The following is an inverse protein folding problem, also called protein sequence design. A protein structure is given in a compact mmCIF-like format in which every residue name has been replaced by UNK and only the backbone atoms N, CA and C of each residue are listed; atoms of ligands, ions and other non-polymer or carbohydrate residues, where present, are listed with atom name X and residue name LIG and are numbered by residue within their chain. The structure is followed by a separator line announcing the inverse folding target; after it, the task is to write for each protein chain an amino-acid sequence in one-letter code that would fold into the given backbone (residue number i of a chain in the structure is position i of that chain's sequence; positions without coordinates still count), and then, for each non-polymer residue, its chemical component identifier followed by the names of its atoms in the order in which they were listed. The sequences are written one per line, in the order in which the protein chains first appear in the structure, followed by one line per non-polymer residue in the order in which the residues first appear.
data_IF_917576641542
#
_entry.id   IF_917576641542
#
_cell.length_a   1.000
_cell.length_b   1.000
_cell.length_c   1.000
_cell.angle_alpha   90.00
_cell.angle_beta   90.00
_cell.angle_gamma   90.00
#
_symmetry.space_group_name_H-M   'P 1'
#
loop_
_entity.id
_entity.type
_entity.pdbx_description
1 polymer ?
#
# COMPACT_ATOMS: atom_id res chain seq x y z
N UNK A 1 10.37 37.23 47.23
CA UNK A 1 11.40 37.13 45.97
C UNK A 1 11.05 36.45 45.23
N UNK A 2 10.17 36.37 44.34
CA UNK A 2 10.14 35.29 43.12
C UNK A 2 11.13 35.36 42.05
N UNK A 3 11.97 34.20 42.33
CA UNK A 3 13.04 33.93 40.87
C UNK A 3 12.27 33.75 39.64
N UNK A 4 12.33 34.85 38.87
CA UNK A 4 12.15 34.58 37.41
C UNK A 4 12.74 33.22 36.87
N UNK A 5 12.03 32.81 36.22
CA UNK A 5 13.11 31.39 35.46
C UNK A 5 12.77 31.94 34.36
N UNK A 6 14.38 32.21 33.47
CA UNK A 6 14.11 32.76 32.47
C UNK A 6 14.62 31.35 31.45
N UNK A 7 13.50 31.38 30.81
CA UNK A 7 13.56 29.89 29.53
C UNK A 7 14.87 29.93 28.79
N UNK A 8 15.63 28.84 29.18
CA UNK A 8 16.93 28.60 28.11
C UNK A 8 16.59 28.87 26.64
N UNK A 9 17.17 29.88 26.40
CA UNK A 9 17.10 29.98 24.87
C UNK A 9 17.37 28.69 23.68
N UNK A 10 18.16 27.94 24.22
CA UNK A 10 18.21 26.63 23.52
C UNK A 10 16.75 25.97 23.17
N UNK A 11 15.74 26.10 23.84
CA UNK A 11 14.34 25.35 23.22
C UNK A 11 13.95 26.27 22.15
N UNK A 12 14.28 27.06 21.09
CA UNK A 12 13.89 27.75 19.71
C UNK A 12 14.81 26.73 19.20
N UNK A 13 15.34 26.15 19.25
CA UNK A 13 16.76 25.55 17.69
C UNK A 13 15.78 24.03 17.25
N UNK A 14 14.76 23.71 18.21
CA UNK A 14 13.97 22.31 17.84
C UNK A 14 12.82 22.85 17.26
N UNK A 15 13.12 23.11 15.46
CA UNK A 15 11.85 22.62 15.21
C UNK A 15 11.34 21.62 15.05
N UNK A 16 9.57 21.48 15.50
CA UNK A 16 9.12 20.27 15.76
C UNK A 16 9.42 19.30 14.41
N UNK A 17 9.89 17.62 14.16
CA UNK A 17 10.01 17.45 13.50
C UNK A 17 9.02 17.26 12.45
N UNK A 18 9.44 17.94 11.04
CA UNK A 18 7.86 17.95 10.39
C UNK A 18 7.47 16.72 10.12
N UNK A 19 6.05 16.22 10.29
CA UNK A 19 5.35 14.87 10.30
C UNK A 19 4.66 15.03 8.68
N UNK A 20 5.66 14.75 7.42
CA UNK A 20 4.66 14.87 6.06
C UNK A 20 4.04 13.18 6.18
N UNK A 21 2.43 13.49 6.42
CA UNK A 21 1.56 12.68 6.12
C UNK A 21 2.12 11.56 5.12
N UNK A 22 2.04 9.96 5.41
CA UNK A 22 2.91 9.00 4.90
C UNK A 22 2.21 8.99 3.38
N UNK A 23 2.21 8.57 2.16
CA UNK A 23 1.53 8.26 1.53
C UNK A 23 1.46 6.53 1.05
N UNK A 24 0.32 6.17 1.17
CA UNK A 24 0.09 4.76 0.72
C UNK A 24 -0.53 4.39 -0.77
N UNK A 25 0.32 3.74 -1.39
CA UNK A 25 -1.02 3.06 -2.83
C UNK A 25 -1.80 1.65 -2.46
N UNK A 26 -3.26 2.00 -3.16
CA UNK A 26 -3.58 0.49 -2.62
C UNK A 26 -4.68 0.31 -4.21
N UNK A 27 -4.95 -0.96 -4.50
CA UNK A 27 -5.97 -1.13 -5.28
C UNK A 27 -7.09 -1.94 -5.03
N UNK A 28 -8.04 -1.90 -5.54
CA UNK A 28 -9.47 -2.13 -4.69
C UNK A 28 -9.42 -3.35 -5.36
N UNK A 29 -9.88 -4.43 -4.65
CA UNK A 29 -10.31 -5.68 -4.90
C UNK A 29 -10.99 -6.34 -6.16
N UNK A 30 -11.31 -5.48 -7.22
CA UNK A 30 -12.85 -5.75 -8.21
C UNK A 30 -12.61 -7.04 -8.65
N UNK A 31 -11.66 -7.16 -9.47
CA UNK A 31 -11.04 -8.39 -9.94
C UNK A 31 -10.52 -9.67 -8.85
N UNK A 32 -10.14 -9.52 -7.75
CA UNK A 32 -9.62 -10.71 -6.78
C UNK A 32 -10.42 -11.32 -6.94
N UNK A 33 -9.64 -12.77 -7.35
CA UNK A 33 -9.62 -13.95 -6.86
C UNK A 33 -8.41 -15.28 -6.91
N UNK A 34 -8.97 -16.17 -6.55
CA UNK A 34 -7.58 -16.85 -6.34
C UNK A 34 -7.86 -18.21 -8.01
N UNK A 35 -7.56 -17.41 -8.83
CA UNK A 35 -7.81 -18.26 -10.28
C UNK A 35 -6.73 -19.21 -10.63
N UNK A 36 -5.69 -18.71 -10.34
CA UNK A 36 -3.98 -19.66 -9.81
C UNK A 36 -3.60 -20.54 -8.95
N UNK A 37 -2.93 -20.85 -8.82
CA UNK A 37 -2.10 -21.59 -7.93
C UNK A 37 -0.28 -21.39 -8.36
N UNK A 38 0.19 -19.96 -7.59
CA UNK A 38 1.60 -20.52 -7.46
C UNK A 38 2.40 -20.62 -5.88
N UNK A 39 1.87 -20.98 -4.69
CA UNK A 39 2.06 -21.71 -3.56
C UNK A 39 0.71 -22.45 -3.29
N UNK A 40 1.64 -23.47 -2.49
CA UNK A 40 0.48 -24.58 -1.58
C UNK A 40 -0.52 -24.19 -0.84
N UNK A 41 -0.30 -22.98 -0.60
CA UNK A 41 -2.02 -22.51 0.24
C UNK A 41 -3.14 -22.01 -1.37
N UNK A 42 -2.99 -21.38 -2.03
CA UNK A 42 -3.40 -21.24 -3.50
C UNK A 42 -4.29 -22.63 -3.46
N UNK A 43 -3.80 -23.48 -4.08
CA UNK A 43 -3.97 -24.91 -4.73
C UNK A 43 -5.36 -25.61 -3.92
N UNK A 44 -5.27 -25.45 -2.70
CA UNK A 44 -6.42 -25.65 -1.95
C UNK A 44 -7.51 -24.63 -1.97
N UNK A 45 -7.55 -23.42 -2.33
CA UNK A 45 -8.34 -21.89 -2.29
C UNK A 45 -8.90 -21.55 -3.71
N UNK A 46 -8.45 -22.50 -4.71
CA UNK A 46 -9.26 -21.79 -6.52
C UNK A 46 -10.55 -21.56 -5.92
N UNK A 47 -10.73 -20.32 -6.56
CA UNK A 47 -12.01 -19.88 -6.59
C UNK A 47 -13.39 -20.38 -5.84
N UNK A 48 -12.11 -20.05 -4.57
CA UNK A 48 -13.19 -19.99 -3.10
C UNK A 48 -13.50 -18.55 -1.98
N UNK A 49 -12.32 -17.67 -2.53
CA UNK A 49 -12.49 -16.66 -2.19
C UNK A 49 -13.97 -15.21 -2.36
N UNK A 50 -14.28 -14.63 -1.34
CA UNK A 50 -15.41 -14.12 -1.63
C UNK A 50 -15.06 -12.72 -1.83
N UNK A 51 -15.72 -12.30 -3.25
CA UNK A 51 -15.30 -10.87 -3.56
C UNK A 51 -15.96 -9.77 -2.36
N UNK A 52 -16.84 -9.89 -2.24
CA UNK A 52 -17.83 -9.21 -1.49
C UNK A 52 -17.12 -8.84 0.33
N UNK A 53 -16.72 -10.36 0.83
CA UNK A 53 -15.97 -10.32 2.14
C UNK A 53 -14.47 -9.13 1.88
N UNK A 54 -13.77 -9.66 0.45
CA UNK A 54 -12.03 -9.18 0.36
C UNK A 54 -12.61 -7.25 -0.18
N UNK A 55 -13.61 -7.00 -0.42
CA UNK A 55 -14.20 -5.76 -0.68
C UNK A 55 -14.38 -4.94 0.99
N UNK A 56 -15.37 -5.07 1.47
CA UNK A 56 -15.62 -4.83 2.79
C UNK A 56 -14.05 -4.68 3.82
N UNK A 57 -13.54 -5.63 3.98
CA UNK A 57 -12.08 -5.95 4.53
C UNK A 57 -11.41 -4.80 3.78
N UNK A 58 -11.42 -4.82 2.67
CA UNK A 58 -9.79 -3.69 1.83
C UNK A 58 -10.72 -2.06 2.30
N UNK A 59 -12.12 -1.77 2.25
CA UNK A 59 -12.71 -0.72 2.75
C UNK A 59 -12.45 -0.22 3.85
N UNK A 60 -12.38 -1.20 5.33
CA UNK A 60 -12.08 -1.00 6.22
C UNK A 60 -10.79 -0.68 6.25
N UNK A 61 -9.47 -1.31 6.02
CA UNK A 61 -8.60 -1.06 6.19
C UNK A 61 -8.13 0.61 5.15
N UNK A 62 -8.99 0.54 3.69
CA UNK A 62 -8.74 1.67 3.46
C UNK A 62 -9.28 3.07 4.47
N UNK A 63 -10.06 3.16 4.72
CA UNK A 63 -10.42 4.55 5.77
C UNK A 63 -10.14 4.30 7.22
N UNK A 64 -9.60 3.08 7.68
CA UNK A 64 -8.07 3.35 8.54
C UNK A 64 -7.15 3.90 8.32
N UNK A 65 -6.34 3.36 6.71
CA UNK A 65 -5.03 4.08 6.39
C UNK A 65 -5.38 6.03 6.31
N UNK A 66 -6.88 6.17 5.73
CA UNK A 66 -6.88 7.60 5.09
C UNK A 66 -6.94 8.52 6.88
N UNK A 67 -7.49 7.91 8.10
CA UNK A 67 -7.39 8.58 9.40
C UNK A 67 -6.01 9.07 9.54
N UNK A 68 -5.05 8.41 8.94
CA UNK A 68 -3.51 8.85 9.48
C UNK A 68 -2.47 8.98 8.36
N UNK A 69 -2.98 8.53 6.74
CA UNK A 69 -2.05 8.90 5.66
C UNK A 69 -3.19 9.59 4.32
N UNK A 70 -1.94 9.93 3.57
CA UNK A 70 -3.04 10.09 2.10
C UNK A 70 -2.73 8.48 1.65
N UNK A 71 -3.79 8.38 0.95
CA UNK A 71 -3.71 6.85 -0.09
C UNK A 71 -4.81 7.36 -1.15
N UNK A 72 -3.76 7.03 -2.19
CA UNK A 72 -4.20 7.02 -3.46
C UNK A 72 -4.15 5.82 -4.16
N UNK A 73 -5.03 5.35 -5.45
CA UNK A 73 -5.63 4.46 -5.63
C UNK A 73 -4.76 4.07 -7.17
N UNK A 74 -4.59 2.93 -7.15
CA UNK A 74 -3.91 2.39 -8.62
C UNK A 74 -5.41 1.89 -8.85
N UNK A 75 -5.99 1.87 -10.55
CA UNK A 75 -7.09 0.89 -11.02
C UNK A 75 -7.01 -0.44 -11.28
N UNK A 76 -7.68 -0.99 -10.69
CA UNK A 76 -7.99 -2.17 -10.78
C UNK A 76 -8.24 -2.90 -12.13
N UNK A 77 -7.48 -3.72 -12.51
CA UNK A 77 -7.29 -4.28 -13.71
C UNK A 77 -8.20 -5.88 -14.06
N UNK A 78 -8.32 -5.82 -15.20
CA UNK A 78 -9.17 -7.67 -15.50
C UNK A 78 -7.89 -8.04 -15.78
N UNK A 79 -7.81 -9.64 -15.53
CA UNK A 79 -6.78 -10.23 -15.29
C UNK A 79 -5.52 -10.23 -14.69
N UNK A 80 -5.72 -9.14 -13.37
CA UNK A 80 -4.91 -9.03 -12.84
C UNK A 80 -5.29 -9.10 -11.14
N UNK A 81 -5.64 -10.22 -10.38
CA UNK A 81 -6.44 -10.73 -9.58
C UNK A 81 -5.78 -10.51 -8.26
N UNK A 82 -4.58 -10.73 -8.51
CA UNK A 82 -3.10 -10.10 -7.34
C UNK A 82 -2.95 -8.82 -7.34
N UNK A 83 -3.47 -7.88 -8.07
CA UNK A 83 -2.87 -6.29 -8.08
C UNK A 83 -3.05 -5.36 -6.83
N UNK A 84 -4.42 -6.29 -6.20
CA UNK A 84 -5.00 -5.59 -4.86
C UNK A 84 -3.25 -6.24 -3.36
N UNK A 85 -2.49 -6.75 -4.05
CA UNK A 85 -1.20 -6.77 -3.30
C UNK A 85 0.15 -6.08 -3.82
N UNK A 86 -0.21 -5.14 -3.78
CA UNK A 86 0.72 -3.48 -4.39
C UNK A 86 2.05 -3.77 -3.48
N UNK A 87 1.77 -4.06 -2.42
CA UNK A 87 3.39 -4.29 -1.47
C UNK A 87 4.10 -4.81 -2.07
N UNK A 88 4.06 -6.58 -3.02
CA UNK A 88 4.86 -6.99 -3.66
C UNK A 88 5.46 -6.43 -5.09
N UNK A 89 4.58 -5.90 -5.39
CA UNK A 89 4.57 -4.88 -6.79
C UNK A 89 5.91 -3.98 -6.71
N UNK A 90 6.21 -3.62 -6.22
CA UNK A 90 7.75 -2.56 -6.34
C UNK A 90 8.16 -2.12 -4.57
N UNK A 91 9.03 -1.50 -4.39
CA UNK A 91 10.00 -0.90 -3.33
C UNK A 91 9.99 0.37 -3.74
N UNK A 92 10.04 1.66 -2.80
CA UNK A 92 9.88 3.04 -3.10
C UNK A 92 10.92 3.52 -1.90
N UNK A 93 12.02 4.31 -2.23
CA UNK A 93 12.85 4.62 -1.24
C UNK A 93 13.74 5.66 -1.84
N UNK A 94 13.43 7.23 -1.33
CA UNK A 94 13.90 8.64 -1.20
C UNK A 94 13.26 8.86 -3.18
N UNK A 95 12.17 8.46 -3.72
CA UNK A 95 11.17 9.30 -4.94
C UNK A 95 12.30 8.35 -5.69
N UNK A 96 13.02 7.12 -6.16
CA UNK A 96 12.67 5.88 -6.70
C UNK A 96 12.23 4.88 -6.32
N UNK A 97 11.85 4.27 -7.72
CA UNK A 97 10.66 2.96 -7.10
C UNK A 97 11.50 2.06 -8.08
N UNK A 98 11.79 0.98 -7.45
CA UNK A 98 12.13 -0.71 -7.99
C UNK A 98 10.78 -1.31 -7.94
N UNK A 99 10.63 -1.65 -9.50
CA UNK A 99 9.73 -2.50 -9.88
C UNK A 99 9.86 -4.21 -9.62
N UNK A 100 9.33 -4.80 -9.02
CA UNK A 100 9.48 -6.44 -9.37
C UNK A 100 9.30 -6.35 -10.36
N UNK A 101 10.56 -7.46 -10.86
CA UNK A 101 10.42 -8.85 -11.57
C UNK A 101 9.97 -9.97 -11.54
N UNK A 102 8.42 -10.34 -11.53
CA UNK A 102 7.68 -11.53 -10.70
C UNK A 102 8.60 -12.63 -11.62
N UNK A 103 8.60 -13.98 -11.06
CA UNK A 103 9.07 -15.13 -11.22
C UNK A 103 7.87 -15.64 -11.92
N UNK A 104 7.03 -15.58 -11.52
CA UNK A 104 5.58 -16.40 -12.05
C UNK A 104 4.85 -15.42 -12.92
N UNK A 105 4.82 -16.27 -14.18
CA UNK A 105 4.46 -15.60 -15.33
C UNK A 105 2.67 -15.00 -15.20
N UNK A 106 1.54 -15.28 -13.89
CA UNK A 106 0.53 -15.28 -13.97
C UNK A 106 0.63 -13.85 -13.06
N UNK A 107 2.04 -13.05 -12.41
CA UNK A 107 2.00 -12.23 -12.04
C UNK A 107 2.69 -11.09 -12.70
N UNK A 108 3.43 -11.28 -14.24
CA UNK A 108 4.22 -10.48 -14.67
C UNK A 108 3.40 -9.32 -15.35
N UNK A 109 2.01 -9.35 -15.45
CA UNK A 109 1.03 -8.45 -16.15
C UNK A 109 0.19 -7.66 -15.53
N UNK A 110 1.23 -7.63 -13.77
CA UNK A 110 0.76 -6.22 -13.42
C UNK A 110 1.88 -5.50 -13.43
N UNK A 111 3.16 -5.29 -13.72
CA UNK A 111 4.11 -4.39 -13.61
C UNK A 111 4.39 -3.54 -14.57
N UNK A 112 3.57 -3.60 -15.86
CA UNK A 112 3.10 -2.24 -16.90
C UNK A 112 2.29 -1.70 -16.38
N UNK A 113 0.97 -2.22 -15.55
CA UNK A 113 -0.12 -1.20 -14.82
C UNK A 113 1.20 -0.38 -13.33
N UNK A 114 1.30 -0.72 -12.66
CA UNK A 114 2.45 -0.12 -12.06
C UNK A 114 3.42 0.92 -12.34
N UNK A 115 3.99 0.31 -12.98
CA UNK A 115 5.23 1.39 -13.90
C UNK A 115 4.61 2.74 -14.73
N UNK A 116 3.37 2.52 -14.90
CA UNK A 116 2.44 3.35 -16.19
C UNK A 116 1.50 4.45 -14.72
N UNK A 117 1.84 4.10 -14.06
CA UNK A 117 1.19 5.03 -12.13
C UNK A 117 2.12 5.56 -11.81
N UNK A 118 3.66 4.96 -11.78
CA UNK A 118 4.81 5.71 -10.78
C UNK A 118 5.75 6.52 -12.01
#
# INVERSE_FOLDING_TARGET
MAASITASPLQSLVSPPHYTRPTFLMCPPQWYDVDYAINPWMASNLHRSSRDLAFTQWKALYEALQSVADVRLLHPEPGCPDLVFLAHGAVVHHGVAALSSFSHNERRSETPHLRAWM
#
